data_IF_660779236622
#
_entry.id   IF_660779236622
#
_cell.length_a   1.000
_cell.length_b   1.000
_cell.length_c   1.000
_cell.angle_alpha   90.00
_cell.angle_beta   90.00
_cell.angle_gamma   90.00
#
_symmetry.space_group_name_H-M   'P 1'
#
loop_
_entity.id
_entity.type
_entity.pdbx_description
1 polymer ?
#
# COMPACT_ATOMS: atom_id res chain seq x y z
N UNK A 1 -4.10 -21.18 -2.81
CA UNK A 1 -3.69 -21.30 -4.17
C UNK A 1 -3.44 -22.68 -4.57
N UNK A 2 -4.44 -23.43 -4.48
CA UNK A 2 -4.89 -25.04 -4.43
C UNK A 2 -4.47 -25.57 -5.55
N UNK A 3 -3.98 -24.99 -6.96
CA UNK A 3 -3.62 -25.35 -7.82
C UNK A 3 -2.15 -24.48 -8.59
N UNK A 4 -1.51 -25.40 -9.27
CA UNK A 4 -0.48 -25.35 -9.33
C UNK A 4 -0.31 -24.37 -11.32
N UNK A 5 -1.68 -24.13 -11.86
CA UNK A 5 -1.65 -23.81 -13.22
C UNK A 5 -1.32 -22.24 -13.09
N UNK A 6 -2.17 -21.40 -11.58
CA UNK A 6 -1.36 -20.13 -11.62
C UNK A 6 0.22 -19.99 -11.37
N UNK A 7 0.56 -20.49 -11.17
CA UNK A 7 1.99 -20.56 -11.18
C UNK A 7 2.66 -20.66 -12.03
N UNK A 8 2.09 -21.71 -12.90
CA UNK A 8 3.08 -21.87 -14.41
C UNK A 8 2.41 -20.60 -15.31
N UNK A 9 1.41 -20.46 -15.49
CA UNK A 9 0.46 -18.95 -16.18
C UNK A 9 1.10 -18.25 -15.95
N UNK A 10 1.85 -17.73 -14.60
CA UNK A 10 2.53 -16.13 -13.95
C UNK A 10 4.14 -16.23 -14.26
N UNK A 11 4.66 -17.72 -14.10
CA UNK A 11 6.18 -17.51 -14.40
C UNK A 11 6.14 -17.61 -16.18
N UNK A 12 5.38 -18.05 -16.77
CA UNK A 12 5.50 -17.97 -18.26
C UNK A 12 5.34 -16.08 -18.62
N UNK A 13 4.80 -15.78 -18.04
CA UNK A 13 4.25 -14.09 -18.00
C UNK A 13 5.65 -13.10 -17.57
N UNK A 14 6.77 -13.93 -16.81
CA UNK A 14 7.71 -13.36 -16.44
C UNK A 14 7.27 -12.31 -14.97
N UNK A 15 6.58 -12.72 -14.70
CA UNK A 15 5.72 -11.91 -13.37
C UNK A 15 6.10 -12.33 -11.72
N UNK A 16 6.48 -13.83 -11.72
CA UNK A 16 7.56 -14.25 -10.96
C UNK A 16 8.63 -14.14 -10.45
N UNK A 17 9.16 -13.62 -9.33
CA UNK A 17 10.82 -13.60 -8.96
C UNK A 17 11.41 -15.10 -8.93
N UNK A 18 12.23 -14.81 -9.82
CA UNK A 18 13.08 -16.01 -9.95
C UNK A 18 14.16 -16.34 -8.76
N UNK A 19 14.22 -14.98 -7.82
CA UNK A 19 15.08 -15.40 -6.91
C UNK A 19 13.94 -15.58 -5.65
N UNK A 20 12.65 -15.75 -5.69
CA UNK A 20 11.98 -16.36 -4.79
C UNK A 20 11.89 -15.25 -3.79
N UNK A 21 11.48 -13.75 -4.26
CA UNK A 21 11.81 -12.89 -2.36
C UNK A 21 10.88 -11.82 -3.59
N UNK A 22 9.89 -11.07 -3.11
CA UNK A 22 9.51 -9.97 -2.75
C UNK A 22 10.39 -8.62 -2.80
N UNK A 23 10.85 -7.83 -3.62
CA UNK A 23 11.75 -6.95 -3.36
C UNK A 23 10.78 -5.48 -4.20
N UNK A 24 10.05 -4.88 -2.97
CA UNK A 24 9.37 -3.56 -3.01
C UNK A 24 10.31 -2.63 -3.34
N UNK A 25 10.21 -1.51 -4.60
CA UNK A 25 11.06 -0.26 -4.49
C UNK A 25 12.84 -0.67 -4.92
N UNK A 26 13.23 -1.97 -4.78
CA UNK A 26 14.56 -2.06 -4.97
C UNK A 26 14.88 -2.30 -6.62
N UNK A 27 15.87 -1.99 -6.64
CA UNK A 27 16.54 -1.74 -8.42
C UNK A 27 16.78 -3.24 -8.51
N UNK A 28 16.42 -4.26 -7.74
CA UNK A 28 16.82 -5.95 -8.23
C UNK A 28 15.28 -6.47 -8.25
N UNK A 29 14.19 -5.61 -8.33
CA UNK A 29 12.82 -5.72 -8.48
C UNK A 29 12.42 -6.90 -9.51
N UNK A 30 12.43 -8.21 -9.40
CA UNK A 30 12.06 -8.94 -10.67
C UNK A 30 10.81 -9.62 -10.53
N UNK A 31 9.93 -9.16 -10.01
CA UNK A 31 8.54 -9.79 -9.73
C UNK A 31 8.27 -10.06 -8.37
N UNK A 32 7.04 -10.41 -8.08
CA UNK A 32 6.52 -11.23 -6.90
C UNK A 32 6.52 -12.28 -6.66
N UNK A 33 6.73 -12.92 -5.54
CA UNK A 33 6.31 -14.61 -4.76
C UNK A 33 4.78 -14.69 -4.61
N UNK A 34 4.53 -15.50 -4.90
CA UNK A 34 3.16 -16.00 -4.43
C UNK A 34 2.56 -16.56 -3.26
N UNK A 35 1.55 -16.15 -1.94
CA UNK A 35 1.65 -16.74 -0.72
C UNK A 35 0.42 -16.87 -0.21
N UNK A 36 0.33 -17.72 0.49
CA UNK A 36 -1.16 -17.92 0.48
C UNK A 36 -1.83 -16.80 2.27
N UNK A 37 -2.97 -16.80 2.75
CA UNK A 37 -3.06 -16.20 3.86
C UNK A 37 -5.02 -15.96 4.13
N UNK A 38 -5.44 -15.70 4.78
CA UNK A 38 -6.67 -14.66 5.35
C UNK A 38 -6.38 -14.03 6.37
N UNK A 39 -7.78 -12.82 6.76
CA UNK A 39 -7.71 -12.42 7.41
C UNK A 39 -9.81 -12.20 7.29
N UNK A 40 -9.86 -12.19 8.75
CA UNK A 40 -11.23 -11.66 8.58
C UNK A 40 -11.33 -10.25 9.53
N UNK A 41 -11.78 -9.26 9.25
CA UNK A 41 -12.66 -7.62 10.31
C UNK A 41 -13.82 -8.10 10.53
N UNK A 42 -14.16 -7.43 11.83
CA UNK A 42 -15.38 -7.14 12.57
C UNK A 42 -15.42 -5.66 11.99
N UNK A 43 -16.30 -5.50 11.51
CA UNK A 43 -16.75 -3.41 11.07
C UNK A 43 -18.09 -3.09 12.07
N UNK A 44 -17.98 -2.45 12.56
CA UNK A 44 -18.95 -1.42 13.25
C UNK A 44 -18.95 0.21 12.97
N UNK A 45 -20.02 0.69 12.83
CA UNK A 45 -20.15 2.22 12.97
C UNK A 45 -19.83 2.69 14.03
N UNK A 46 -18.34 3.60 13.84
CA UNK A 46 -17.78 4.35 15.02
C UNK A 46 -19.02 4.75 16.14
N UNK A 47 -19.85 5.45 16.24
CA UNK A 47 -20.64 6.26 17.04
C UNK A 47 -21.11 4.61 17.89
N UNK A 48 -21.74 3.16 17.40
CA UNK A 48 -21.90 2.10 18.08
C UNK A 48 -20.98 1.75 18.74
N UNK A 49 -19.81 1.45 18.17
CA UNK A 49 -18.51 0.89 18.66
C UNK A 49 -18.05 1.54 20.16
N UNK A 50 -18.58 2.95 20.21
CA UNK A 50 -17.99 3.81 21.25
C UNK A 50 -19.26 3.83 22.23
N UNK A 51 -20.11 3.60 21.82
CA UNK A 51 -21.77 3.56 22.60
C UNK A 51 -21.65 2.34 23.46
N UNK A 52 -21.02 1.19 22.76
CA UNK A 52 -21.26 0.08 23.25
C UNK A 52 -19.63 -0.62 23.95
N UNK A 53 -18.39 0.65 23.89
CA UNK A 53 -17.18 0.03 24.64
C UNK A 53 -16.33 -0.83 23.80
N UNK A 54 -16.59 -0.83 22.74
CA UNK A 54 -15.86 -1.94 21.91
C UNK A 54 -14.40 -1.47 22.11
N UNK A 55 -13.58 -2.42 21.83
CA UNK A 55 -12.11 -2.33 21.43
C UNK A 55 -11.70 -1.62 20.26
N UNK A 56 -11.55 -0.44 19.59
CA UNK A 56 -11.39 -0.03 18.27
C UNK A 56 -9.88 -0.31 17.92
N UNK A 57 -9.51 -1.36 17.16
CA UNK A 57 -8.22 -0.99 16.25
C UNK A 57 -7.44 0.22 15.53
N UNK A 58 -8.91 0.48 14.70
CA UNK A 58 -8.45 1.48 13.56
C UNK A 58 -9.82 2.11 13.46
N UNK A 59 -9.82 3.22 12.72
CA UNK A 59 -10.92 3.94 12.21
C UNK A 59 -10.70 4.00 10.68
N UNK A 60 -11.69 3.83 10.10
CA UNK A 60 -11.59 3.75 8.25
C UNK A 60 -12.15 5.55 7.95
N UNK A 61 -11.53 6.05 7.60
CA UNK A 61 -11.88 7.47 7.46
C UNK A 61 -12.56 7.62 5.90
N UNK A 62 -12.04 6.85 4.98
CA UNK A 62 -12.62 6.68 3.66
C UNK A 62 -12.15 5.42 2.97
N UNK A 63 -13.01 5.09 2.03
CA UNK A 63 -12.72 4.09 1.42
C UNK A 63 -12.94 3.99 -0.24
N UNK A 64 -11.93 3.25 -0.98
CA UNK A 64 -12.66 3.80 -2.73
C UNK A 64 -11.88 2.42 -3.57
N UNK A 65 -12.60 2.29 -4.65
CA UNK A 65 -12.45 1.34 -5.68
C UNK A 65 -12.72 2.25 -6.97
N UNK A 66 -11.43 1.73 -8.23
CA UNK A 66 -11.83 2.17 -9.51
C UNK A 66 -11.30 0.96 -10.28
N UNK A 67 -11.60 1.25 -11.72
CA UNK A 67 -11.33 0.40 -12.48
C UNK A 67 -10.04 1.18 -13.66
N UNK A 68 -8.93 1.10 -13.93
CA UNK A 68 -8.31 1.61 -14.88
C UNK A 68 -8.68 1.47 -16.48
N UNK A 69 -9.66 0.57 -16.62
CA UNK A 69 -10.53 0.92 -17.85
C UNK A 69 -9.71 0.67 -19.35
N UNK A 70 -10.26 2.12 -19.88
CA UNK A 70 -9.22 2.27 -21.30
C UNK A 70 -7.94 2.96 -21.50
N UNK A 71 -7.45 3.34 -19.77
CA UNK A 71 -6.35 3.76 -19.93
C UNK A 71 -5.05 2.93 -19.63
N UNK A 72 -5.76 1.84 -19.82
CA UNK A 72 -4.84 1.09 -19.94
C UNK A 72 -4.26 0.93 -21.12
N UNK A 73 -2.62 0.57 -21.30
CA UNK A 73 -2.36 0.02 -22.99
C UNK A 73 -1.62 -1.01 -22.97
N UNK A 74 -1.83 -2.13 -21.79
CA UNK A 74 -1.90 -3.76 -21.69
C UNK A 74 -2.11 -4.04 -20.67
N UNK A 75 -3.04 -5.40 -20.62
CA UNK A 75 -3.40 -5.78 -19.12
C UNK A 75 -2.35 -5.62 -18.49
N UNK A 76 -1.21 -6.15 -18.47
CA UNK A 76 0.12 -6.33 -17.63
C UNK A 76 0.43 -4.77 -16.52
N UNK A 77 0.03 -3.37 -17.60
CA UNK A 77 0.83 -2.15 -17.25
C UNK A 77 -0.38 -1.28 -16.63
N UNK A 78 -0.20 -1.30 -15.20
CA UNK A 78 -1.25 -0.34 -14.51
C UNK A 78 -1.73 1.16 -15.27
N UNK A 79 -2.46 1.40 -14.53
CA UNK A 79 -2.45 3.16 -15.20
C UNK A 79 -2.21 4.25 -13.88
N UNK A 80 -1.62 4.54 -14.11
CA UNK A 80 -0.77 5.78 -12.78
C UNK A 80 -1.87 6.69 -12.84
N UNK A 81 -2.74 7.44 -13.43
CA UNK A 81 -3.87 7.85 -13.84
C UNK A 81 -4.88 7.34 -12.72
N UNK A 82 -5.18 6.38 -13.02
CA UNK A 82 -6.49 5.48 -12.39
C UNK A 82 -6.21 5.42 -11.18
N UNK A 83 -4.68 5.00 -10.69
CA UNK A 83 -4.20 5.12 -9.03
C UNK A 83 -4.23 6.50 -8.66
N UNK A 84 -3.93 6.99 -9.33
CA UNK A 84 -3.82 8.93 -9.10
C UNK A 84 -5.30 9.28 -8.22
N UNK A 85 -6.21 9.06 -9.43
CA UNK A 85 -7.56 9.19 -9.37
C UNK A 85 -8.22 8.79 -7.98
N UNK A 86 -8.09 7.56 -7.98
CA UNK A 86 -8.46 6.72 -6.85
C UNK A 86 -8.27 7.64 -5.45
N UNK A 87 -6.78 7.70 -5.50
CA UNK A 87 -6.27 7.97 -4.13
C UNK A 87 -7.00 9.45 -4.02
N UNK A 88 -6.86 10.66 -4.98
CA UNK A 88 -7.48 11.71 -4.49
C UNK A 88 -9.07 12.18 -4.27
N UNK A 89 -9.97 11.11 -4.94
CA UNK A 89 -10.82 10.92 -4.36
C UNK A 89 -11.22 10.64 -3.17
N UNK A 90 -10.65 9.23 -2.98
CA UNK A 90 -10.63 8.80 -1.12
C UNK A 90 -10.22 10.16 -0.31
N UNK A 91 -9.03 10.47 -0.45
CA UNK A 91 -8.68 11.92 0.29
C UNK A 91 -9.68 12.72 0.25
N UNK A 92 -10.67 13.26 -0.89
CA UNK A 92 -10.98 14.40 -0.25
C UNK A 92 -12.37 13.99 0.08
N UNK A 93 -12.93 12.98 0.24
CA UNK A 93 -14.16 11.80 0.57
C UNK A 93 -13.84 11.97 2.40
N UNK A 94 -12.26 11.55 2.78
CA UNK A 94 -12.26 11.89 4.20
C UNK A 94 -12.00 12.80 4.63
N UNK A 95 -11.81 14.16 4.27
CA UNK A 95 -12.09 15.31 4.85
C UNK A 95 -10.44 15.54 5.24
N UNK A 96 -9.69 14.92 5.13
CA UNK A 96 -8.02 15.33 5.19
C UNK A 96 -7.13 15.77 4.75
N UNK A 97 -5.92 16.31 4.70
CA UNK A 97 -5.46 16.89 3.45
C UNK A 97 -3.84 15.98 3.39
N UNK A 98 -3.82 15.89 2.12
CA UNK A 98 -2.51 15.36 2.14
C UNK A 98 -1.50 15.10 2.91
N UNK A 99 -0.49 16.53 3.99
CA UNK A 99 0.35 16.13 4.68
C UNK A 99 -0.50 15.86 6.30
N UNK A 100 -1.59 14.90 6.05
CA UNK A 100 -2.14 14.47 7.55
C UNK A 100 -1.86 12.96 7.45
N UNK A 101 -1.52 12.46 5.66
CA UNK A 101 -1.26 10.75 6.16
C UNK A 101 0.52 10.64 6.32
N UNK A 102 0.31 9.99 7.25
CA UNK A 102 1.98 9.94 7.83
C UNK A 102 2.54 8.16 7.33
N UNK A 103 1.83 7.76 6.73
CA UNK A 103 2.61 6.37 5.64
C UNK A 103 1.36 6.01 4.89
N UNK A 104 2.40 5.46 3.90
CA UNK A 104 1.51 4.45 2.73
C UNK A 104 1.82 3.14 2.73
N UNK A 105 1.17 2.31 3.13
CA UNK A 105 1.62 0.87 2.62
C UNK A 105 0.88 0.83 1.34
N UNK A 106 1.71 0.53 0.70
CA UNK A 106 1.63 0.06 -1.44
C UNK A 106 1.61 -1.18 -1.50
N UNK A 107 1.03 -1.06 -2.43
CA UNK A 107 0.74 -2.33 -3.14
C UNK A 107 2.04 -2.97 -3.48
N UNK A 108 2.92 -2.60 -3.75
CA UNK A 108 4.92 -2.69 -3.78
C UNK A 108 4.98 -4.21 -4.29
N UNK A 109 4.70 -4.46 -5.37
CA UNK A 109 4.92 -5.78 -5.25
C UNK A 109 6.22 -6.63 -5.61
N UNK A 110 7.15 -5.25 -6.30
CA UNK A 110 8.45 -5.52 -6.49
C UNK A 110 8.80 -5.74 -8.01
N UNK A 111 7.97 -5.17 -8.82
CA UNK A 111 7.98 -5.55 -10.28
C UNK A 111 8.50 -4.25 -10.82
N UNK A 112 8.92 -4.61 -11.95
CA UNK A 112 9.76 -3.24 -12.82
C UNK A 112 9.26 -2.52 -13.41
N UNK A 113 7.77 -2.78 -13.61
CA UNK A 113 6.80 -1.33 -14.03
C UNK A 113 5.52 -1.05 -13.07
N UNK A 114 5.45 -2.05 -12.67
CA UNK A 114 4.27 -1.65 -11.24
C UNK A 114 4.47 -0.61 -10.27
N UNK A 115 5.98 -0.76 -9.69
CA UNK A 115 6.16 -0.38 -8.42
C UNK A 115 6.52 1.43 -8.80
N UNK A 116 7.11 1.92 -9.79
CA UNK A 116 7.34 3.26 -11.05
C UNK A 116 6.25 3.67 -10.42
N UNK A 117 5.13 2.79 -11.38
CA UNK A 117 3.80 3.67 -11.78
C UNK A 117 3.03 3.75 -10.43
N UNK A 118 3.16 2.82 -9.60
CA UNK A 118 2.71 3.10 -8.00
C UNK A 118 3.10 4.38 -7.26
N UNK A 119 4.42 4.31 -7.49
CA UNK A 119 5.62 5.44 -6.56
C UNK A 119 5.30 6.88 -6.81
N UNK A 120 4.67 6.82 -8.46
CA UNK A 120 4.61 8.34 -8.85
C UNK A 120 3.08 8.63 -8.70
N UNK A 121 2.42 7.66 -8.36
CA UNK A 121 1.16 8.08 -8.46
C UNK A 121 0.83 8.56 -7.05
N UNK A 122 1.41 8.01 -5.97
CA UNK A 122 1.53 7.86 -4.45
C UNK A 122 2.09 9.27 -4.68
N UNK A 123 3.26 9.81 -5.34
CA UNK A 123 3.74 10.99 -4.85
C UNK A 123 2.73 12.48 -4.98
N UNK A 124 3.07 11.87 -6.23
CA UNK A 124 1.44 13.30 -7.00
C UNK A 124 -0.16 13.32 -5.83
N UNK A 125 -0.22 12.58 -5.07
CA UNK A 125 -1.40 12.73 -4.35
C UNK A 125 -0.73 13.02 -2.84
N UNK A 126 0.18 12.53 -2.05
CA UNK A 126 0.43 12.33 -1.28
C UNK A 126 1.88 13.38 -1.00
N UNK A 127 2.83 12.80 -1.54
CA UNK A 127 4.08 13.37 -1.55
C UNK A 127 4.49 15.09 -1.73
N UNK A 128 3.82 16.21 -2.70
CA UNK A 128 4.02 16.95 -3.54
C UNK A 128 3.74 17.94 -2.41
N UNK A 129 3.02 18.24 -1.37
CA UNK A 129 2.53 19.48 -0.57
C UNK A 129 3.37 18.95 0.67
N UNK A 130 4.42 18.46 1.36
CA UNK A 130 4.86 18.10 2.54
C UNK A 130 6.26 18.69 2.58
N UNK A 131 6.68 18.83 3.53
CA UNK A 131 7.79 19.23 4.13
C UNK A 131 9.02 18.06 4.12
N UNK A 132 8.31 16.75 4.49
CA UNK A 132 9.07 15.86 5.04
C UNK A 132 8.63 14.64 3.88
N UNK A 133 9.28 13.86 3.57
CA UNK A 133 9.52 12.75 2.59
C UNK A 133 8.39 11.93 3.24
N UNK A 134 7.63 11.20 2.69
CA UNK A 134 6.18 10.53 2.86
C UNK A 134 6.95 9.24 2.98
N UNK A 135 6.88 8.43 4.29
CA UNK A 135 7.14 6.77 4.70
C UNK A 135 6.00 6.00 3.39
N UNK A 136 6.84 5.03 2.60
CA UNK A 136 5.96 4.37 2.05
C UNK A 136 7.04 2.62 2.50
N UNK A 137 6.10 1.82 2.58
CA UNK A 137 6.38 0.52 2.54
C UNK A 137 5.72 -0.94 1.81
N UNK A 138 6.00 -2.39 2.01
CA UNK A 138 4.91 -2.96 1.34
C UNK A 138 5.06 -4.38 2.25
N UNK A 139 4.23 -4.52 2.89
CA UNK A 139 3.99 -6.07 3.83
C UNK A 139 4.91 -7.58 3.04
N UNK A 140 4.80 -7.74 1.61
CA UNK A 140 4.53 -7.85 0.63
C UNK A 140 6.25 -8.77 0.57
N UNK A 141 7.28 -7.44 1.43
CA UNK A 141 8.53 -8.10 1.51
C UNK A 141 8.87 -8.81 2.53
N UNK A 142 7.47 -9.17 3.56
CA UNK A 142 8.22 -10.23 4.92
C UNK A 142 7.17 -10.96 4.19
N UNK A 143 5.65 -11.29 3.55
CA UNK A 143 4.83 -12.39 3.41
C UNK A 143 4.65 -13.12 1.88
N UNK A 144 5.32 -12.24 1.32
CA UNK A 144 5.00 -12.27 -0.51
C UNK A 144 3.05 -11.66 -0.48
N UNK A 145 2.51 -11.65 -1.67
CA UNK A 145 1.85 -11.52 -2.79
C UNK A 145 0.62 -12.71 -2.18
N UNK A 146 -0.30 -12.40 -1.23
CA UNK A 146 -1.51 -13.23 -0.98
C UNK A 146 -2.05 -13.34 -1.90
N UNK A 147 -2.08 -12.96 -2.88
CA UNK A 147 -3.38 -12.55 -4.22
C UNK A 147 -4.67 -11.75 -3.86
N UNK A 148 -5.52 -12.56 -4.26
CA UNK A 148 -6.71 -11.94 -3.64
C UNK A 148 -6.90 -11.69 -1.86
N UNK A 149 -5.75 -11.85 -1.16
CA UNK A 149 -6.11 -11.38 -0.02
C UNK A 149 -4.70 -10.61 0.46
N UNK A 150 -4.20 -10.16 -0.41
CA UNK A 150 -3.12 -9.62 0.12
C UNK A 150 -3.23 -7.91 0.64
N UNK A 151 -4.46 -6.96 0.15
CA UNK A 151 -5.43 -5.92 0.82
C UNK A 151 -5.24 -6.18 1.75
N UNK A 152 -5.86 -7.39 2.60
CA UNK A 152 -6.21 -7.98 3.96
C UNK A 152 -4.61 -7.73 4.64
N UNK A 153 -3.81 -8.57 4.02
CA UNK A 153 -2.19 -8.54 4.81
C UNK A 153 -1.68 -6.67 4.82
N UNK A 154 -1.77 -6.07 3.70
CA UNK A 154 -1.64 -5.04 4.25
C UNK A 154 -2.20 -3.95 5.10
N UNK A 155 -3.70 -4.53 5.21
CA UNK A 155 -4.71 -3.35 5.94
C UNK A 155 -3.66 -4.06 7.63
N UNK A 156 -4.41 -5.32 7.56
CA UNK A 156 -3.44 -6.06 8.80
C UNK A 156 -2.71 -4.85 9.97
N UNK A 157 -1.12 -5.24 8.32
CA UNK A 157 0.30 -4.68 8.80
C UNK A 157 -0.20 -2.85 9.27
N UNK A 158 -1.14 -2.27 8.45
CA UNK A 158 -1.44 -0.52 8.58
C UNK A 158 -1.95 -0.51 10.22
N UNK A 159 -3.00 -1.49 10.85
CA UNK A 159 -3.55 -1.42 11.61
C UNK A 159 -2.42 -1.43 12.66
N UNK A 160 -1.72 -2.78 12.86
CA UNK A 160 -0.29 -3.27 13.75
C UNK A 160 0.61 -2.05 14.31
N UNK A 161 1.12 -1.18 12.63
CA UNK A 161 1.82 -0.01 12.85
C UNK A 161 1.22 1.13 13.64
N UNK A 162 -0.08 1.09 13.37
CA UNK A 162 -0.96 2.67 13.99
C UNK A 162 -0.94 2.06 15.33
N UNK A 163 -1.41 1.08 15.66
CA UNK A 163 -1.21 0.37 16.92
C UNK A 163 0.00 0.35 17.70
N UNK A 164 1.03 -0.07 16.84
CA UNK A 164 2.19 0.15 17.66
C UNK A 164 3.30 1.64 17.52
N UNK A 165 2.72 2.36 16.78
CA UNK A 165 3.32 3.82 15.90
C UNK A 165 4.65 3.34 15.72
N UNK A 166 4.85 2.61 15.17
CA UNK A 166 5.73 2.02 14.40
C UNK A 166 5.95 1.48 13.10
N UNK A 167 6.56 1.89 12.18
CA UNK A 167 6.82 1.33 11.09
C UNK A 167 7.99 0.37 10.81
N UNK A 168 8.16 -1.27 10.67
CA UNK A 168 8.83 -1.92 10.92
C UNK A 168 9.82 -1.23 9.14
N UNK A 169 11.52 -1.93 9.40
CA UNK A 169 11.99 -1.88 7.79
C UNK A 169 11.95 -2.19 6.72
N UNK A 170 11.79 -1.74 5.48
CA UNK A 170 11.52 -2.76 4.27
C UNK A 170 12.45 -3.75 4.52
N UNK A 171 12.07 -5.29 4.10
CA UNK A 171 13.23 -6.25 3.58
C UNK A 171 13.49 -6.62 2.28
N UNK A 172 14.72 -6.73 1.85
CA UNK A 172 15.11 -6.93 0.35
C UNK A 172 15.43 -5.47 -0.57
N UNK A 173 15.42 -4.51 0.49
CA UNK A 173 15.78 -2.86 -0.13
C UNK A 173 17.17 -2.46 0.26
N UNK A 174 17.81 -3.53 -1.14
CA UNK A 174 19.27 -2.68 -0.43
C UNK A 174 19.65 -1.35 -1.96
N UNK A 175 19.37 -0.96 -3.09
CA UNK A 175 19.21 -0.11 -3.77
C UNK A 175 17.90 0.09 -4.35
N UNK A 176 17.38 1.45 -4.16
CA UNK A 176 16.43 2.11 -4.90
C UNK A 176 16.01 2.13 -5.79
N UNK A 177 15.46 1.39 -6.49
CA UNK A 177 15.13 1.79 -7.74
C UNK A 177 14.96 2.90 -8.92
N UNK A 178 15.50 3.07 -9.95
CA UNK A 178 16.97 3.85 -10.07
C UNK A 178 15.41 4.87 -11.21
N UNK A 179 14.46 3.52 -11.47
CA UNK A 179 13.47 4.60 -12.32
C UNK A 179 12.23 5.33 -11.34
N UNK A 180 12.49 5.44 -9.87
CA UNK A 180 11.80 5.83 -9.26
C UNK A 180 12.61 6.85 -8.84
N UNK A 181 12.17 8.26 -8.81
CA UNK A 181 12.56 9.40 -8.32
C UNK A 181 11.94 10.00 -6.76
N UNK A 182 12.56 9.22 -6.20
CA UNK A 182 11.75 9.21 -4.86
C UNK A 182 12.31 10.57 -3.90
N UNK A 183 13.27 10.95 -4.45
CA UNK A 183 13.62 12.95 -3.83
C UNK A 183 12.16 13.83 -4.70
N UNK A 184 12.10 13.68 -5.71
CA UNK A 184 11.22 14.67 -6.86
C UNK A 184 9.70 14.42 -6.34
N UNK A 185 9.18 12.74 -6.08
CA UNK A 185 8.47 12.66 -5.56
C UNK A 185 8.24 12.65 -3.57
N UNK A 186 9.02 13.12 -2.87
CA UNK A 186 9.35 13.55 -1.59
C UNK A 186 8.64 12.11 -1.02
N UNK A 187 8.84 11.12 -1.49
CA UNK A 187 8.61 9.76 -0.96
C UNK A 187 9.85 9.03 0.04
N UNK A 188 9.73 8.75 0.89
CA UNK A 188 10.79 7.80 1.99
C UNK A 188 10.38 6.96 1.86
N UNK A 189 12.12 5.56 1.61
CA UNK A 189 11.93 4.57 1.73
C UNK A 189 12.03 4.09 3.40
N UNK A 190 11.45 3.28 4.18
CA UNK A 190 11.23 2.91 5.52
C UNK A 190 12.77 2.00 5.72
N UNK A 191 14.06 2.36 5.89
CA UNK A 191 15.12 0.86 6.27
C UNK A 191 15.58 0.84 7.33
N UNK A 192 14.81 0.86 8.51
CA UNK A 192 15.12 0.46 9.57
C UNK A 192 13.69 0.90 10.37
N UNK A 193 14.02 0.61 11.68
CA UNK A 193 12.70 0.94 12.57
C UNK A 193 12.39 1.70 12.59
N UNK A 194 10.97 2.89 12.44
CA UNK A 194 11.30 4.23 12.50
C UNK A 194 9.71 4.52 13.41
N UNK A 195 9.96 5.00 14.46
CA UNK A 195 8.74 5.48 15.23
C UNK A 195 8.00 6.47 14.57
N UNK A 196 6.55 6.19 15.07
CA UNK A 196 5.75 7.59 14.35
C UNK A 196 5.59 7.76 15.47
N UNK A 197 5.82 9.51 15.03
CA UNK A 197 5.31 10.70 16.42
C UNK A 197 3.89 11.42 16.13
N UNK A 198 3.10 11.07 17.10
CA UNK A 198 1.88 11.35 16.92
C UNK A 198 2.04 12.95 18.24
N UNK A 199 1.48 13.81 17.07
CA UNK A 199 1.32 15.51 17.28
C UNK A 199 -0.12 15.42 18.40
N UNK A 200 0.07 16.36 19.34
CA UNK A 200 -1.02 16.60 20.33
C UNK A 200 -2.44 16.97 18.91
N UNK A 201 -3.39 16.04 19.55
CA UNK A 201 -4.65 16.50 18.97
C UNK A 201 -4.87 16.12 17.72
N UNK A 202 -4.02 15.22 17.05
CA UNK A 202 -3.46 14.88 15.84
C UNK A 202 -3.10 13.18 15.52
N UNK A 203 -4.67 12.54 15.01
CA UNK A 203 -4.13 11.11 15.06
C UNK A 203 -3.50 10.66 14.29
N UNK A 204 -2.53 9.57 14.29
CA UNK A 204 -1.85 9.27 13.51
C UNK A 204 -3.04 8.45 12.13
N UNK A 205 -2.52 8.65 10.76
CA UNK A 205 -3.05 8.37 9.54
C UNK A 205 -2.49 7.43 8.44
N UNK A 206 -3.24 6.88 8.15
CA UNK A 206 -2.13 5.80 7.27
C UNK A 206 -3.02 5.45 5.98
N UNK A 207 -2.67 5.34 4.34
CA UNK A 207 -2.89 4.71 3.25
C UNK A 207 -2.80 3.38 2.76
N UNK A 208 -3.72 2.47 2.62
CA UNK A 208 -3.05 1.20 1.94
C UNK A 208 -4.11 1.14 0.70
N UNK A 209 -2.97 0.45 -0.28
CA UNK A 209 -3.37 0.60 -1.62
C UNK A 209 -3.41 -0.81 -1.84
N UNK A 210 -4.11 -1.64 -3.20
CA UNK A 210 -4.19 -2.79 -3.41
C UNK A 210 -4.83 -2.46 -4.70
N UNK A 211 -3.82 -3.31 -5.28
CA UNK A 211 -4.14 -2.83 -7.28
C UNK A 211 -3.85 -4.33 -8.07
N UNK A 212 -5.10 -4.63 -8.48
CA UNK A 212 -5.30 -5.97 -9.29
C UNK A 212 -4.67 -6.04 -11.01
N UNK A 213 -4.21 -7.23 -10.75
CA UNK A 213 -3.71 -7.61 -12.30
C UNK A 213 -4.24 -6.80 -13.54
N UNK A 214 -5.85 -7.24 -13.41
CA UNK A 214 -6.74 -6.48 -14.51
C UNK A 214 -7.27 -5.36 -14.48
N UNK A 215 -6.35 -3.87 -13.44
CA UNK A 215 -6.64 -2.97 -13.43
C UNK A 215 -7.93 -2.25 -12.28
N UNK A 216 -8.37 -3.58 -11.26
CA UNK A 216 -9.09 -3.16 -10.41
C UNK A 216 -8.30 -2.47 -9.09
N UNK A 217 -8.29 -1.57 -8.54
CA UNK A 217 -7.67 -0.32 -7.80
C UNK A 217 -8.61 -0.66 -6.99
N UNK A 218 -8.24 -0.71 -5.05
CA UNK A 218 -8.40 -0.30 -3.97
C UNK A 218 -7.75 0.46 -3.29
N UNK A 219 -8.25 1.69 -2.48
CA UNK A 219 -7.46 2.32 -1.20
C UNK A 219 -8.38 2.60 -0.04
N UNK A 220 -7.62 2.55 1.26
CA UNK A 220 -8.77 2.87 2.13
C UNK A 220 -7.74 3.90 2.98
N UNK A 221 -7.96 4.86 3.37
CA UNK A 221 -7.59 5.54 4.34
C UNK A 221 -7.63 4.75 6.61
N UNK A 222 -6.77 4.71 6.93
CA UNK A 222 -7.08 3.96 8.09
C UNK A 222 -6.67 5.38 9.56
N UNK A 223 -7.58 5.41 10.56
CA UNK A 223 -6.74 6.28 11.11
C UNK A 223 -6.54 5.34 13.00
N UNK A 224 -5.70 5.86 13.74
CA UNK A 224 -5.31 5.60 14.85
C UNK A 224 -6.33 5.38 15.36
N UNK A 225 -7.07 5.23 16.57
CA UNK A 225 -8.17 5.26 17.52
C UNK A 225 -7.42 6.42 18.72
N UNK A 226 -8.78 7.44 18.72
CA UNK A 226 -8.65 8.42 19.77
C UNK A 226 -8.54 7.85 21.07
#
# INVERSE_FOLDING_TARGET
>A
LLHPYPFVGFTKASMLSAGGRCKPFDASGDGYVRAEGGAVLVLKPLDRALADGDTIQAVIRASGVNADGARKTGITIPSSAGQTELMREVLSRSGLEAADIDFIEAHGTGTAVGDPVEAHAIGHVYGVARSNPLPIGSVKANLGHLEAASGMAGLVKTVLALKNRALPPALHLTNPNPNIHFSELNLGLVRHYTALQRLPGRPLVAGVNSFGFGGANAHVLLQEPE
#
